data_IF_902876646642
#
_entry.id   IF_902876646642
#
_cell.length_a   1.000
_cell.length_b   1.000
_cell.length_c   1.000
_cell.angle_alpha   90.00
_cell.angle_beta   90.00
_cell.angle_gamma   90.00
#
_symmetry.space_group_name_H-M   'P 1'
#
loop_
_entity.id
_entity.type
_entity.pdbx_description
1 polymer ?
#
# COMPACT_ATOMS: atom_id res chain seq x y z
N UNK A 1 -57.64 -43.05 -15.63
CA UNK A 1 -56.61 -42.91 -14.68
C UNK A 1 -55.41 -42.61 -15.13
N UNK A 2 -54.91 -41.64 -15.58
CA UNK A 2 -53.70 -41.51 -15.97
C UNK A 2 -53.17 -40.38 -15.04
N UNK A 3 -51.88 -40.62 -14.25
CA UNK A 3 -51.34 -40.21 -12.93
C UNK A 3 -50.79 -38.80 -13.29
N UNK A 4 -50.63 -37.76 -12.88
CA UNK A 4 -50.15 -36.63 -12.86
C UNK A 4 -48.67 -36.72 -12.38
N UNK A 5 -47.93 -36.08 -13.19
CA UNK A 5 -46.45 -35.84 -12.85
C UNK A 5 -45.87 -33.96 -12.65
N UNK A 6 -46.33 -33.96 -11.56
CA UNK A 6 -45.86 -33.00 -10.46
C UNK A 6 -44.27 -32.70 -11.28
N UNK A 7 -44.00 -31.71 -11.95
CA UNK A 7 -42.64 -31.03 -12.31
C UNK A 7 -42.03 -30.45 -10.80
N UNK A 8 -41.24 -31.00 -9.97
CA UNK A 8 -40.88 -30.43 -9.21
C UNK A 8 -39.38 -29.60 -9.26
N UNK A 9 -39.82 -28.32 -9.53
CA UNK A 9 -39.22 -27.14 -9.71
C UNK A 9 -37.49 -27.17 -8.67
N UNK A 10 -36.81 -27.41 -9.15
CA UNK A 10 -35.38 -28.07 -7.74
C UNK A 10 -35.38 -26.23 -7.27
N UNK A 11 -35.71 -26.47 -5.89
CA UNK A 11 -35.45 -25.15 -5.03
C UNK A 11 -33.88 -24.77 -5.20
N UNK A 12 -33.71 -23.39 -5.73
CA UNK A 12 -32.72 -23.00 -5.80
C UNK A 12 -31.60 -22.52 -4.09
N UNK A 13 -31.22 -23.83 -4.02
CA UNK A 13 -30.40 -23.24 -2.62
C UNK A 13 -29.67 -21.63 -2.92
N UNK A 14 -30.37 -21.05 -2.29
CA UNK A 14 -29.68 -19.34 -1.99
C UNK A 14 -28.70 -19.72 -0.83
N UNK A 15 -27.44 -20.52 -1.04
CA UNK A 15 -26.70 -20.56 0.35
C UNK A 15 -25.17 -20.31 -0.67
N UNK A 16 -25.06 -18.77 -1.00
CA UNK A 16 -23.61 -18.14 -1.31
C UNK A 16 -24.08 -16.60 -1.40
N UNK A 17 -24.33 -15.89 -0.09
CA UNK A 17 -24.64 -15.20 0.99
C UNK A 17 -23.19 -14.47 0.80
N UNK A 18 -22.65 -13.71 0.25
CA UNK A 18 -21.24 -13.60 0.60
C UNK A 18 -21.49 -12.33 1.40
N UNK A 19 -20.36 -12.90 2.53
CA UNK A 19 -20.15 -12.07 3.53
C UNK A 19 -19.90 -10.43 3.11
N UNK A 20 -20.59 -9.50 3.98
CA UNK A 20 -20.09 -8.18 3.24
C UNK A 20 -18.52 -8.19 3.83
N UNK A 21 -17.41 -7.58 2.96
CA UNK A 21 -16.03 -7.80 3.82
C UNK A 21 -15.97 -6.82 5.19
N UNK A 22 -15.34 -7.20 6.05
CA UNK A 22 -14.98 -6.17 6.72
C UNK A 22 -14.38 -5.14 6.82
N UNK A 23 -14.74 -3.85 7.18
CA UNK A 23 -14.17 -2.43 6.77
C UNK A 23 -13.08 -2.95 7.35
N UNK A 24 -11.88 -2.90 7.10
CA UNK A 24 -10.72 -2.61 7.77
C UNK A 24 -9.34 -1.43 7.14
N UNK A 25 -9.60 -0.47 6.83
CA UNK A 25 -8.85 0.62 6.55
C UNK A 25 -7.03 0.18 6.38
N UNK A 26 -6.45 -0.76 7.44
CA UNK A 26 -5.36 -0.91 7.45
C UNK A 26 -4.75 -1.95 6.69
N UNK A 27 -5.74 -2.98 6.21
CA UNK A 27 -5.57 -4.14 5.43
C UNK A 27 -5.90 -3.64 3.81
N UNK A 28 -6.27 -2.17 3.57
CA UNK A 28 -6.34 -2.26 2.30
C UNK A 28 -4.80 -2.32 1.69
N UNK A 29 -5.07 -2.99 0.34
CA UNK A 29 -3.62 -3.04 -0.52
C UNK A 29 -3.37 -1.63 -0.41
N UNK A 30 -4.24 -0.34 -0.55
CA UNK A 30 -2.86 0.95 -1.13
C UNK A 30 -2.54 1.49 0.31
N UNK A 31 -3.00 1.05 1.49
CA UNK A 31 -2.56 1.48 2.56
C UNK A 31 -1.47 1.17 3.06
N UNK A 32 -1.53 -0.49 2.85
CA UNK A 32 0.04 -1.42 2.90
C UNK A 32 1.36 -0.88 2.41
N UNK A 33 0.66 -0.94 0.84
CA UNK A 33 1.72 -0.23 0.27
C UNK A 33 2.08 1.05 0.21
N UNK A 34 1.21 1.96 0.82
CA UNK A 34 2.12 3.24 1.21
C UNK A 34 2.72 3.60 2.38
N UNK A 35 2.25 1.92 3.46
CA UNK A 35 3.05 2.34 4.73
C UNK A 35 4.48 1.60 4.30
N UNK A 36 4.74 0.75 3.30
CA UNK A 36 6.21 -0.06 2.93
C UNK A 36 7.01 0.98 2.31
N UNK A 37 6.09 1.93 1.22
CA UNK A 37 6.99 2.64 0.49
C UNK A 37 7.34 3.85 1.40
N UNK A 38 6.64 4.53 2.11
CA UNK A 38 6.95 5.46 3.64
C UNK A 38 8.00 5.11 4.37
N UNK A 39 8.22 4.06 4.49
CA UNK A 39 9.21 2.68 5.22
C UNK A 39 10.69 2.56 4.20
N UNK A 40 10.57 3.03 3.08
CA UNK A 40 11.69 2.44 2.33
C UNK A 40 11.92 1.20 1.96
N UNK A 41 11.09 0.29 2.86
CA UNK A 41 10.63 -1.42 2.36
C UNK A 41 10.17 -1.22 0.84
N UNK A 42 10.56 -2.75 0.98
CA UNK A 42 10.24 -3.31 -0.44
C UNK A 42 8.66 -3.40 -0.59
N UNK A 43 8.11 -3.10 -1.95
CA UNK A 43 6.63 -2.70 -1.73
C UNK A 43 6.28 -2.90 -3.60
N UNK A 44 5.09 -3.65 -3.72
CA UNK A 44 4.63 -4.35 -5.01
C UNK A 44 3.46 -2.91 -4.98
N UNK A 45 3.47 -2.15 -6.07
CA UNK A 45 2.97 -1.13 -6.65
C UNK A 45 1.56 -1.95 -6.66
N UNK A 46 0.51 -0.97 -5.89
CA UNK A 46 -1.24 -1.29 -5.87
C UNK A 46 -1.86 -1.05 -7.61
N UNK A 47 -1.14 -0.46 -7.97
CA UNK A 47 -1.61 -0.05 -9.54
C UNK A 47 -1.16 -1.15 -10.81
N UNK A 48 0.54 -1.01 -10.01
CA UNK A 48 0.79 -1.70 -11.69
C UNK A 48 1.16 -3.09 -11.15
N UNK A 49 1.09 -3.62 -10.38
CA UNK A 49 1.94 -4.62 -9.46
C UNK A 49 3.04 -4.78 -9.69
N UNK A 50 4.40 -3.99 -9.92
CA UNK A 50 5.56 -3.92 -9.94
C UNK A 50 5.75 -4.17 -8.83
N UNK A 51 6.98 -4.95 -8.34
CA UNK A 51 7.75 -4.77 -7.57
C UNK A 51 8.93 -3.65 -7.52
N UNK A 52 9.37 -2.89 -6.13
CA UNK A 52 9.76 -1.69 -5.96
C UNK A 52 10.46 -2.48 -4.88
N UNK A 53 12.05 -2.64 -4.98
CA UNK A 53 13.23 -2.84 -4.19
C UNK A 53 12.98 -1.73 -2.80
N UNK A 54 13.14 -2.72 -1.72
CA UNK A 54 13.80 -1.71 -0.55
C UNK A 54 15.06 -0.58 -0.50
N UNK A 55 14.66 0.66 -0.68
CA UNK A 55 15.96 1.71 -0.07
C UNK A 55 17.13 1.10 0.30
N UNK A 56 18.23 1.27 -0.35
CA UNK A 56 19.54 1.32 0.15
C UNK A 56 20.08 2.00 -0.09
N UNK A 57 21.09 2.40 0.80
CA UNK A 57 22.42 3.64 0.30
C UNK A 57 23.41 2.56 -0.34
N UNK A 58 23.57 3.83 -1.53
CA UNK A 58 23.98 3.03 -2.89
C UNK A 58 26.03 4.06 -2.43
N UNK A 59 26.34 3.11 -2.48
CA UNK A 59 27.94 3.47 -2.13
C UNK A 59 28.85 2.78 -3.47
N UNK A 60 29.46 3.60 -4.51
CA UNK A 60 29.47 4.96 -3.97
C UNK A 60 28.46 5.98 -4.73
N UNK A 61 28.59 7.03 -4.64
CA UNK A 61 28.09 8.20 -5.10
C UNK A 61 28.30 8.27 -6.57
N UNK A 62 27.79 8.31 -7.70
CA UNK A 62 28.47 9.33 -9.16
C UNK A 62 28.50 11.12 -8.64
N UNK A 63 28.39 11.12 -7.91
CA UNK A 63 28.37 12.93 -7.98
C UNK A 63 29.40 13.57 -7.76
N UNK A 64 29.44 14.41 -8.90
CA UNK A 64 30.72 15.20 -9.15
C UNK A 64 31.31 15.98 -7.75
N UNK A 65 30.37 16.02 -6.67
CA UNK A 65 31.16 16.72 -5.45
C UNK A 65 31.41 15.36 -4.34
N UNK A 66 31.39 14.40 -4.31
CA UNK A 66 31.89 13.69 -3.62
C UNK A 66 31.42 13.21 -1.84
N UNK A 67 29.89 13.53 -2.09
CA UNK A 67 28.51 13.75 -1.25
C UNK A 67 29.40 12.37 0.38
N UNK A 68 29.69 11.03 -0.69
CA UNK A 68 30.21 10.26 0.83
C UNK A 68 31.63 10.88 1.27
N UNK A 69 32.75 11.23 0.60
CA UNK A 69 33.67 11.63 1.30
C UNK A 69 33.47 13.24 1.92
N UNK A 70 32.58 13.89 1.90
CA UNK A 70 31.92 15.10 2.42
C UNK A 70 31.54 14.88 3.39
N UNK A 71 30.56 14.10 3.54
CA UNK A 71 29.53 13.70 4.77
C UNK A 71 30.22 12.65 5.75
N UNK A 72 30.96 11.84 5.17
CA UNK A 72 31.56 10.31 5.73
C UNK A 72 29.72 9.35 5.70
N UNK A 73 30.57 8.33 5.22
CA UNK A 73 29.34 6.81 5.04
C UNK A 73 28.66 6.73 6.75
N UNK A 74 28.89 6.71 8.00
CA UNK A 74 28.63 6.68 9.05
C UNK A 74 27.51 7.72 9.59
N UNK A 75 28.12 9.09 8.50
CA UNK A 75 26.57 9.97 9.07
C UNK A 75 25.18 9.84 7.68
N UNK A 76 25.82 9.64 6.77
CA UNK A 76 24.89 9.07 6.06
C UNK A 76 23.96 7.76 6.06
N UNK A 77 24.46 7.39 6.80
CA UNK A 77 23.51 5.64 7.60
C UNK A 77 23.21 6.25 8.19
N UNK A 78 22.90 7.28 9.27
CA UNK A 78 22.31 7.79 10.68
C UNK A 78 21.45 8.63 9.92
N UNK A 79 21.75 9.46 8.89
CA UNK A 79 20.66 10.43 7.67
C UNK A 79 19.44 9.45 7.55
N UNK A 80 20.22 8.15 6.66
CA UNK A 80 19.24 7.88 5.64
C UNK A 80 18.52 7.10 6.76
N UNK A 81 18.49 6.34 8.08
CA UNK A 81 17.87 5.58 8.79
C UNK A 81 16.86 6.41 9.37
N UNK A 82 17.55 7.47 9.89
CA UNK A 82 16.29 8.45 10.91
C UNK A 82 15.18 9.26 9.56
N UNK A 83 15.62 9.33 8.48
CA UNK A 83 14.73 9.89 7.43
C UNK A 83 13.75 8.50 7.20
N UNK A 84 13.61 7.29 7.05
CA UNK A 84 13.06 6.22 6.93
C UNK A 84 12.64 5.41 8.14
N UNK A 85 12.67 6.22 9.82
CA UNK A 85 12.24 5.84 10.39
C UNK A 85 10.66 6.55 11.15
N UNK A 86 11.59 7.74 10.75
CA UNK A 86 10.47 9.59 10.20
C UNK A 86 8.68 8.71 9.27
N UNK A 87 8.72 8.00 8.80
CA UNK A 87 7.68 7.30 7.55
C UNK A 87 6.41 7.71 7.78
N UNK A 88 5.45 7.07 8.54
CA UNK A 88 4.56 7.94 8.32
C UNK A 88 3.85 9.37 8.82
N UNK A 89 4.90 10.04 9.33
CA UNK A 89 4.57 11.35 10.65
C UNK A 89 4.30 12.46 9.39
N UNK A 90 5.56 12.21 8.74
CA UNK A 90 5.75 13.27 7.82
C UNK A 90 4.92 13.54 6.30
N UNK A 91 4.26 12.90 5.98
CA UNK A 91 3.26 12.41 4.39
C UNK A 91 1.87 13.02 4.56
N UNK A 92 1.51 12.87 6.44
CA UNK A 92 0.16 12.53 6.43
C UNK A 92 -0.77 13.94 6.62
N UNK A 93 -0.09 14.83 6.38
CA UNK A 93 -0.48 16.38 6.36
C UNK A 93 -0.65 16.49 5.04
N UNK A 94 -0.31 16.32 4.21
CA UNK A 94 -0.41 16.86 2.46
C UNK A 94 -1.69 16.21 1.84
N UNK A 95 -2.25 15.19 2.09
CA UNK A 95 -3.52 14.27 1.61
C UNK A 95 -4.76 14.68 1.82
N UNK A 96 -4.86 15.77 3.47
CA UNK A 96 -5.60 16.02 4.07
C UNK A 96 -6.65 17.57 3.19
N UNK A 97 -5.36 17.97 2.17
CA UNK A 97 -5.87 19.60 1.79
C UNK A 97 -6.62 19.67 0.65
N UNK A 98 -7.20 18.20 0.20
CA UNK A 98 -7.61 17.97 -1.53
C UNK A 98 -8.99 17.50 -1.30
N UNK A 99 -9.73 17.46 -0.10
CA UNK A 99 -10.96 17.32 -0.10
C UNK A 99 -11.62 18.50 0.80
N UNK A 100 -11.89 19.39 -0.13
CA UNK A 100 -12.22 20.61 0.30
C UNK A 100 -12.82 20.77 -1.25
N UNK A 101 -14.08 20.30 -1.70
CA UNK A 101 -14.78 20.76 -3.10
C UNK A 101 -16.09 20.92 -2.14
N UNK A 102 -16.33 22.64 -2.26
CA UNK A 102 -17.61 22.85 -1.80
C UNK A 102 -18.62 22.54 -2.92
N UNK A 103 -19.71 21.80 -2.01
CA UNK A 103 -21.10 21.23 -2.47
C UNK A 103 -21.54 22.22 -2.44
N UNK A 104 -22.18 22.66 -3.17
CA UNK A 104 -23.35 23.51 -3.69
C UNK A 104 -23.34 25.24 -2.72
#
# INVERSE_FOLDING_TARGET
>A
MADGEGHERPEFASLSGSRKRSRDERKWKKTVAKEKRNSGKQCTSAYTGKEVAERKVVTPCGCRMGCFDLVGQANIEVIFNDFWKSGNGIFRQLTSRNTQHPSL
#
